data_IF_985088870048
#
_entry.id   IF_985088870048
#
_cell.length_a   1.000
_cell.length_b   1.000
_cell.length_c   1.000
_cell.angle_alpha   90.00
_cell.angle_beta   90.00
_cell.angle_gamma   90.00
#
_symmetry.space_group_name_H-M   'P 1'
#
loop_
_entity.id
_entity.type
_entity.pdbx_description
1 polymer ?
#
# COMPACT_ATOMS: atom_id res chain seq x y z
N UNK A 1 10.70 -12.22 -10.13
CA UNK A 1 10.98 -10.85 -11.14
C UNK A 1 9.41 -10.44 -10.62
N UNK A 2 9.16 -8.97 -9.67
CA UNK A 2 8.43 -8.41 -9.75
C UNK A 2 7.24 -8.17 -10.80
N UNK A 3 6.57 -7.95 -10.72
CA UNK A 3 5.57 -7.16 -12.03
C UNK A 3 5.75 -6.03 -12.20
N UNK A 4 6.43 -5.25 -11.01
CA UNK A 4 6.45 -3.65 -10.84
C UNK A 4 7.54 -2.95 -11.45
N UNK A 5 8.54 -4.17 -11.49
CA UNK A 5 9.79 -4.04 -12.12
C UNK A 5 9.98 -3.24 -13.73
N UNK A 6 9.08 -4.25 -14.45
CA UNK A 6 9.08 -3.61 -15.91
C UNK A 6 8.45 -1.96 -15.99
N UNK A 7 7.70 -1.77 -14.78
CA UNK A 7 7.39 -0.55 -14.94
C UNK A 7 7.83 0.33 -13.43
N UNK A 8 8.73 0.37 -13.15
CA UNK A 8 9.23 1.33 -11.90
C UNK A 8 9.43 2.95 -12.35
N UNK A 9 10.01 3.22 -13.82
CA UNK A 9 9.97 4.46 -14.29
C UNK A 9 8.69 5.12 -14.23
N UNK A 10 7.78 4.24 -14.92
CA UNK A 10 6.37 4.72 -15.27
C UNK A 10 5.25 4.97 -14.56
N UNK A 11 5.86 4.20 -12.84
CA UNK A 11 4.93 4.16 -11.62
C UNK A 11 4.40 5.79 -11.43
N UNK A 12 5.15 6.70 -10.69
CA UNK A 12 5.38 7.44 -10.41
C UNK A 12 4.57 8.76 -11.23
N UNK A 13 4.68 8.58 -12.93
CA UNK A 13 3.87 9.29 -13.79
C UNK A 13 2.25 8.61 -13.64
N UNK A 14 2.73 7.42 -13.93
CA UNK A 14 0.92 6.22 -14.02
C UNK A 14 0.31 7.16 -12.24
N UNK A 15 0.79 6.99 -10.88
CA UNK A 15 -0.07 7.03 -9.65
C UNK A 15 0.33 9.01 -9.09
N UNK A 16 0.46 9.33 -9.76
CA UNK A 16 0.54 11.15 -10.08
C UNK A 16 -0.49 11.58 -9.22
N UNK A 17 -1.69 11.21 -10.02
CA UNK A 17 -2.95 12.21 -9.22
C UNK A 17 -3.38 11.87 -7.72
N UNK A 18 -2.99 10.66 -7.54
CA UNK A 18 -2.91 10.14 -5.78
C UNK A 18 -2.07 10.94 -5.11
N UNK A 19 -2.74 12.15 -4.44
CA UNK A 19 -1.61 12.68 -3.24
C UNK A 19 -2.35 12.90 -2.05
N UNK A 20 -3.70 12.57 -1.64
CA UNK A 20 -4.33 12.68 -0.44
C UNK A 20 -3.87 12.17 0.79
N UNK A 21 -3.15 10.80 0.22
CA UNK A 21 -2.97 9.74 1.03
C UNK A 21 -1.84 10.25 1.89
N UNK A 22 -0.55 11.03 0.86
CA UNK A 22 0.76 11.44 1.81
C UNK A 22 0.17 11.67 2.85
N UNK A 23 -0.23 13.27 3.38
CA UNK A 23 -0.85 13.90 4.32
C UNK A 23 -0.58 13.30 5.60
N UNK A 24 -1.63 12.03 5.03
CA UNK A 24 -2.28 11.16 7.07
C UNK A 24 -1.15 10.20 6.72
N UNK A 25 -0.30 9.69 6.08
CA UNK A 25 0.46 8.54 6.57
C UNK A 25 1.45 9.42 7.28
N UNK A 26 2.16 10.64 6.86
CA UNK A 26 2.81 11.26 7.43
C UNK A 26 2.70 11.87 8.60
N UNK A 27 0.89 12.44 8.73
CA UNK A 27 0.59 12.50 10.37
C UNK A 27 0.97 11.14 10.95
N UNK A 28 0.38 10.19 10.76
CA UNK A 28 0.11 8.69 11.46
C UNK A 28 1.90 8.74 12.14
N UNK A 29 2.94 8.51 10.87
CA UNK A 29 4.07 8.10 11.09
C UNK A 29 4.89 9.69 12.68
N UNK A 30 4.54 10.32 12.15
CA UNK A 30 4.82 11.74 13.39
C UNK A 30 4.06 11.51 14.57
N UNK A 31 2.73 10.95 14.92
CA UNK A 31 2.23 10.52 15.89
C UNK A 31 2.84 9.18 16.56
N UNK A 32 3.31 8.41 15.95
CA UNK A 32 4.07 7.21 16.44
C UNK A 32 5.50 7.48 17.01
N UNK A 33 6.33 8.19 16.25
CA UNK A 33 7.80 8.17 16.96
C UNK A 33 8.73 7.30 15.70
N UNK A 34 9.52 7.58 15.30
CA UNK A 34 10.50 7.01 14.53
C UNK A 34 11.34 5.83 15.84
N UNK A 35 11.59 4.74 14.62
CA UNK A 35 10.96 4.05 13.45
C UNK A 35 9.96 3.70 13.25
N UNK A 36 9.50 4.00 11.69
CA UNK A 36 8.64 3.10 11.12
C UNK A 36 8.81 2.28 10.34
N UNK A 37 7.95 1.39 9.94
CA UNK A 37 8.20 0.31 9.09
C UNK A 37 7.16 0.82 7.50
N UNK A 38 7.75 0.63 6.34
CA UNK A 38 6.60 1.16 5.25
C UNK A 38 6.40 -0.65 4.70
N UNK A 39 5.95 -1.40 4.41
CA UNK A 39 5.88 -2.19 3.72
C UNK A 39 5.49 -2.01 2.34
N UNK A 40 5.76 -2.44 1.03
CA UNK A 40 5.71 -2.19 -0.20
C UNK A 40 5.64 -0.67 -0.50
N UNK A 41 7.23 -0.23 -0.08
CA UNK A 41 7.52 0.89 -0.39
C UNK A 41 7.49 1.42 -1.70
N UNK A 42 7.89 0.47 -2.65
CA UNK A 42 7.89 1.43 -4.22
C UNK A 42 8.78 2.21 -4.21
N UNK A 43 8.30 3.60 -5.02
CA UNK A 43 9.27 4.28 -5.03
C UNK A 43 9.51 5.44 -4.22
N UNK A 44 8.81 5.18 -2.98
CA UNK A 44 9.04 5.85 -1.98
C UNK A 44 7.87 7.09 -2.05
N UNK A 45 6.93 7.13 -2.49
CA UNK A 45 6.18 8.14 -2.57
C UNK A 45 5.28 9.28 -1.00
N UNK A 46 5.14 7.80 -0.02
CA UNK A 46 4.96 8.29 1.45
C UNK A 46 6.20 8.58 2.06
N UNK A 47 7.63 7.18 2.02
CA UNK A 47 8.40 6.83 3.00
C UNK A 47 9.44 8.25 2.35
N UNK A 48 10.19 9.18 1.61
CA UNK A 48 10.21 10.31 1.20
C UNK A 48 9.85 11.42 2.00
N UNK A 49 8.29 11.54 1.95
CA UNK A 49 7.97 12.80 2.93
C UNK A 49 7.96 12.22 4.21
N UNK A 50 7.69 11.46 4.35
CA UNK A 50 7.50 11.05 6.00
C UNK A 50 9.08 11.23 6.78
N UNK A 51 10.35 10.73 5.74
CA UNK A 51 11.97 11.16 6.41
C UNK A 51 12.12 12.66 5.87
N UNK A 52 11.31 13.13 5.36
CA UNK A 52 11.86 14.81 5.34
C UNK A 52 11.35 15.31 6.94
N UNK A 53 10.24 14.60 7.31
CA UNK A 53 9.80 14.84 8.84
C UNK A 53 10.84 14.96 9.59
N UNK A 54 12.29 13.98 9.68
CA UNK A 54 13.11 13.86 10.43
C UNK A 54 12.56 12.43 10.80
N UNK A 55 11.95 11.25 10.42
CA UNK A 55 11.52 10.22 10.67
C UNK A 55 12.18 9.05 9.88
N UNK A 56 12.99 8.32 10.80
CA UNK A 56 13.50 7.20 9.64
C UNK A 56 12.86 5.83 9.44
N UNK A 57 12.50 5.62 8.24
CA UNK A 57 11.69 4.76 7.22
C UNK A 57 12.29 3.50 7.48
N UNK A 58 12.42 2.18 7.73
CA UNK A 58 12.27 1.04 6.77
C UNK A 58 11.57 0.87 5.98
N UNK A 59 11.86 0.71 4.38
CA UNK A 59 10.88 0.36 3.53
C UNK A 59 11.67 -0.97 3.08
N UNK A 60 10.35 -1.40 2.89
CA UNK A 60 10.28 -2.94 2.11
C UNK A 60 9.52 -2.86 0.91
N UNK A 61 10.20 -3.73 -0.14
CA UNK A 61 9.44 -3.83 -1.31
C UNK A 61 10.25 -5.33 -1.78
N UNK A 62 9.74 -5.95 -3.37
CA UNK A 62 9.85 -7.15 -3.57
C UNK A 62 10.43 -6.76 -4.70
N UNK A 63 10.33 -5.35 -5.40
CA UNK A 63 11.02 -5.00 -6.48
C UNK A 63 12.04 -4.60 -6.35
N UNK A 64 13.08 -4.75 -7.01
CA UNK A 64 14.69 -4.18 -7.08
C UNK A 64 14.56 -3.14 -7.76
N UNK A 65 13.46 -3.03 -8.44
CA UNK A 65 13.33 -1.91 -9.82
C UNK A 65 12.65 -0.65 -9.04
N UNK A 66 11.68 -0.96 -8.21
CA UNK A 66 10.94 -0.02 -7.28
C UNK A 66 12.00 0.66 -6.14
N UNK A 67 12.67 -0.21 -5.79
CA UNK A 67 13.57 0.18 -4.65
C UNK A 67 14.82 0.83 -5.01
N UNK A 68 15.39 0.78 -6.49
CA UNK A 68 16.46 1.31 -7.32
C UNK A 68 15.53 3.03 -7.41
N UNK A 69 14.68 2.95 -7.67
CA UNK A 69 13.93 4.61 -8.19
C UNK A 69 13.69 5.40 -6.78
N UNK A 70 13.48 4.36 -5.72
CA UNK A 70 12.75 5.19 -4.08
C UNK A 70 14.73 5.99 -4.08
N UNK A 71 15.71 5.00 -4.10
CA UNK A 71 16.76 5.58 -3.73
C UNK A 71 17.30 6.59 -4.52
N UNK A 72 17.35 6.37 -5.64
CA UNK A 72 17.77 7.97 -6.29
C UNK A 72 17.08 9.09 -6.17
N UNK A 73 15.13 9.00 -5.89
CA UNK A 73 14.51 10.21 -5.22
C UNK A 73 14.79 10.61 -3.89
N UNK A 74 15.10 9.48 -3.23
CA UNK A 74 15.73 10.26 -1.60
C UNK A 74 17.28 10.42 -2.13
N UNK A 75 18.07 10.42 -2.26
CA UNK A 75 19.16 11.16 -2.72
C UNK A 75 19.05 12.84 -2.92
N UNK A 76 18.12 12.94 -4.14
CA UNK A 76 17.46 14.00 -4.55
C UNK A 76 16.94 15.15 -3.92
N UNK A 77 15.98 14.15 -2.47
CA UNK A 77 15.39 14.95 -1.53
C UNK A 77 15.89 14.74 -0.55
N UNK A 78 17.84 14.89 -0.50
CA UNK A 78 18.37 14.97 0.53
C UNK A 78 18.05 13.99 1.86
N UNK A 79 17.39 12.55 1.55
CA UNK A 79 16.91 12.04 2.94
C UNK A 79 17.23 10.83 2.97
N UNK A 80 17.51 10.09 2.03
CA UNK A 80 18.79 9.29 1.66
C UNK A 80 18.99 8.76 2.84
N UNK A 81 19.69 9.36 4.35
CA UNK A 81 20.33 9.05 5.05
C UNK A 81 19.31 8.30 6.50
N UNK A 82 17.73 8.45 5.92
CA UNK A 82 16.96 8.38 7.18
C UNK A 82 15.52 7.23 6.35
N UNK A 83 16.47 6.79 5.30
CA UNK A 83 15.70 5.36 4.56
C UNK A 83 16.83 4.40 4.86
N UNK A 84 16.06 3.33 5.06
CA UNK A 84 16.45 1.80 5.32
C UNK A 84 15.57 0.92 4.17
N UNK A 85 16.15 1.04 2.94
CA UNK A 85 15.41 -0.09 1.75
C UNK A 85 15.59 -1.60 1.69
N UNK A 86 14.85 -2.62 2.22
CA UNK A 86 15.23 -3.70 1.91
C UNK A 86 14.32 -4.33 1.22
N UNK A 87 14.99 -5.59 0.21
CA UNK A 87 14.49 -6.03 -0.68
C UNK A 87 13.93 -7.39 -0.09
N UNK A 88 12.47 -7.31 0.06
CA UNK A 88 11.88 -8.18 0.82
C UNK A 88 10.46 -8.46 0.79
N UNK A 89 9.47 -9.56 0.57
CA UNK A 89 8.28 -9.52 0.66
C UNK A 89 7.49 -9.23 1.87
N UNK A 90 6.20 -9.31 1.75
CA UNK A 90 5.20 -8.35 2.68
C UNK A 90 4.78 -9.60 3.70
N UNK A 91 4.88 -11.09 3.48
CA UNK A 91 4.56 -12.20 3.61
C UNK A 91 5.74 -12.44 4.77
N UNK A 92 7.31 -11.99 4.85
CA UNK A 92 8.13 -12.61 5.64
C UNK A 92 9.34 -11.22 5.11
N UNK A 93 8.57 -9.79 5.70
CA UNK A 93 9.98 -8.90 5.65
C UNK A 93 10.85 -9.04 6.95
N UNK A 94 12.06 -8.79 5.87
CA UNK A 94 13.17 -8.73 6.52
C UNK A 94 14.11 -7.70 7.70
N UNK A 95 12.88 -7.85 8.81
CA UNK A 95 12.88 -6.81 9.77
C UNK A 95 12.75 -7.58 11.35
N UNK A 96 13.76 -6.94 11.91
CA UNK A 96 13.98 -7.62 13.11
C UNK A 96 13.63 -6.49 14.09
N UNK A 97 13.55 -5.62 13.78
CA UNK A 97 13.25 -3.92 14.93
C UNK A 97 11.44 -4.09 15.02
N UNK A 98 11.49 -3.82 16.22
CA UNK A 98 9.71 -3.86 16.66
C UNK A 98 9.61 -2.10 16.81
N UNK A 99 8.59 -1.41 15.76
CA UNK A 99 8.02 -0.53 15.86
C UNK A 99 7.09 -0.01 16.21
N UNK A 100 6.57 1.18 16.58
CA UNK A 100 5.30 1.59 17.16
C UNK A 100 4.21 2.02 15.71
N UNK A 101 4.51 2.09 14.78
CA UNK A 101 3.90 2.25 13.38
C UNK A 101 4.44 0.91 12.60
N UNK A 102 3.59 0.39 11.63
CA UNK A 102 3.46 0.05 10.49
C UNK A 102 2.57 0.47 9.38
N UNK A 103 3.23 0.54 8.23
CA UNK A 103 1.99 0.92 7.16
C UNK A 103 2.15 0.21 5.86
N UNK A 104 0.90 0.16 5.27
CA UNK A 104 1.09 -0.58 3.88
C UNK A 104 -0.42 0.44 2.78
N UNK A 105 0.55 1.41 2.62
CA UNK A 105 -0.24 2.29 1.52
C UNK A 105 -0.82 1.66 0.20
N UNK A 106 -1.25 2.10 -0.42
CA UNK A 106 -1.61 2.41 -1.74
C UNK A 106 -2.14 1.10 -2.40
N UNK A 107 -3.13 0.14 -1.06
CA UNK A 107 -3.97 -0.74 -2.08
C UNK A 107 -2.95 -1.82 -2.05
N UNK A 108 -2.22 -2.56 -1.17
CA UNK A 108 -1.01 -3.17 -1.12
C UNK A 108 -1.23 -4.60 -0.99
N UNK A 109 -2.07 -4.26 -0.17
CA UNK A 109 -2.43 -5.65 0.56
C UNK A 109 -3.43 -6.44 -0.61
N UNK A 110 -4.08 -5.47 -1.76
CA UNK A 110 -5.15 -6.60 -2.39
C UNK A 110 -4.14 -7.36 -3.62
N UNK A 111 -2.76 -7.17 -3.35
CA UNK A 111 -1.85 -8.32 -4.45
C UNK A 111 -2.39 -9.37 -3.86
N UNK A 112 -2.41 -9.42 -2.31
CA UNK A 112 -2.91 -11.51 -1.99
C UNK A 112 -4.23 -11.55 -2.11
N UNK A 113 -4.09 -12.95 -2.98
CA UNK A 113 -4.98 -13.20 -3.75
C UNK A 113 -6.16 -14.19 -3.19
N UNK A 114 -5.43 -14.51 -1.80
CA UNK A 114 -6.21 -15.46 -0.65
C UNK A 114 -5.78 -15.27 1.19
N UNK A 115 -6.65 -15.81 1.36
CA UNK A 115 -6.83 -15.22 3.08
C UNK A 115 -5.80 -15.63 3.86
N UNK A 116 -5.48 -16.69 3.31
CA UNK A 116 -3.99 -17.25 4.02
C UNK A 116 -3.08 -16.35 3.81
N UNK A 117 -2.41 -16.09 2.51
CA UNK A 117 -1.54 -15.13 2.18
C UNK A 117 -1.86 -13.53 3.30
N UNK A 118 -3.42 -13.41 3.28
CA UNK A 118 -3.56 -12.27 3.56
C UNK A 118 -3.48 -12.07 5.20
N UNK A 119 -3.83 -13.34 6.06
CA UNK A 119 -3.29 -13.76 7.17
C UNK A 119 -1.97 -13.97 7.62
N UNK A 120 -1.12 -14.81 6.63
CA UNK A 120 0.61 -14.52 7.19
C UNK A 120 0.56 -13.15 7.13
N UNK A 121 0.25 -12.14 5.95
CA UNK A 121 0.77 -10.66 5.84
C UNK A 121 0.37 -9.56 7.46
N UNK A 122 -1.08 -10.02 7.67
CA UNK A 122 -1.21 -9.21 8.88
C UNK A 122 -0.24 -10.25 10.09
N UNK A 123 -0.06 -11.09 10.41
CA UNK A 123 0.72 -11.98 10.44
C UNK A 123 2.01 -11.04 11.36
N UNK A 124 2.72 -11.25 10.05
CA UNK A 124 3.71 -10.20 9.87
C UNK A 124 3.67 -9.11 9.93
N UNK A 125 2.98 -8.18 10.06
CA UNK A 125 2.84 -7.17 10.04
C UNK A 125 2.82 -6.95 11.77
N UNK A 126 2.10 -7.68 12.33
CA UNK A 126 1.85 -7.50 13.74
C UNK A 126 2.99 -7.55 14.35
N UNK A 127 4.00 -8.84 13.95
CA UNK A 127 5.11 -9.44 14.60
C UNK A 127 6.05 -8.33 14.97
N UNK A 128 6.09 -6.95 13.88
CA UNK A 128 6.90 -5.69 13.98
C UNK A 128 6.16 -5.10 14.89
N UNK A 129 5.20 -5.11 15.09
CA UNK A 129 4.49 -3.89 16.24
C UNK A 129 5.44 -4.17 17.38
N UNK A 130 5.27 -3.26 18.42
CA UNK A 130 5.56 -3.36 19.83
C UNK A 130 3.92 -3.34 20.23
N UNK A 131 4.02 -3.98 21.51
CA UNK A 131 2.51 -4.09 22.45
C UNK A 131 1.97 -2.18 22.32
N UNK A 132 0.64 -2.63 22.04
CA UNK A 132 0.16 -1.14 21.55
C UNK A 132 0.36 -0.26 20.24
N UNK A 133 1.59 -0.66 19.37
CA UNK A 133 1.76 -0.02 18.34
C UNK A 133 0.52 -0.57 17.12
N UNK A 134 0.68 0.23 16.17
CA UNK A 134 -0.53 0.41 14.69
C UNK A 134 0.16 -0.40 13.88
N UNK A 135 -0.70 -1.18 12.97
CA UNK A 135 -1.14 -1.18 11.70
C UNK A 135 -2.09 -0.03 10.79
N UNK A 136 -1.54 0.64 10.27
CA UNK A 136 -1.85 1.52 8.82
C UNK A 136 -1.82 1.24 7.51
N UNK A 137 -3.52 1.16 6.48
CA UNK A 137 -3.38 0.68 5.31
C UNK A 137 -4.27 0.97 4.33
N UNK A 138 -4.32 1.18 3.62
CA UNK A 138 -6.02 1.32 2.72
C UNK A 138 -5.92 0.53 1.57
N UNK A 139 -7.50 0.34 1.33
CA UNK A 139 -8.19 -0.80 0.26
C UNK A 139 -9.26 -0.32 -0.22
N UNK A 140 -9.38 -0.98 -1.28
CA UNK A 140 -11.05 -0.62 -2.07
C UNK A 140 -11.29 -1.89 -2.55
N UNK A 141 -12.60 -1.71 -2.46
CA UNK A 141 -14.17 -2.74 -3.56
C UNK A 141 -14.84 -1.90 -4.40
N UNK A 142 -14.85 -2.32 -5.49
CA UNK A 142 -15.34 -1.78 -6.36
C UNK A 142 -16.78 -1.26 -5.77
N UNK A 143 -17.34 -0.24 -6.72
CA UNK A 143 -18.93 0.09 -7.02
C UNK A 143 -19.27 -0.79 -8.36
N UNK A 144 -20.63 -0.73 -8.22
CA UNK A 144 -21.21 -1.42 -9.45
C UNK A 144 -21.00 -0.45 -11.20
N UNK A 145 -20.64 1.07 -10.42
CA UNK A 145 -20.77 2.31 -11.75
C UNK A 145 -19.25 1.95 -12.02
N UNK A 146 -18.34 2.14 -11.24
CA UNK A 146 -16.62 1.82 -12.02
C UNK A 146 -16.37 0.60 -12.69
N UNK A 147 -17.06 -0.51 -12.31
CA UNK A 147 -17.05 -1.77 -13.22
C UNK A 147 -17.56 -2.04 -14.50
N UNK A 148 -18.80 -1.12 -14.53
CA UNK A 148 -19.52 -0.84 -16.06
C UNK A 148 -18.64 0.26 -16.69
N UNK A 149 -17.92 1.13 -16.26
CA UNK A 149 -17.26 2.39 -16.81
C UNK A 149 -16.37 1.96 -17.09
N UNK A 150 -15.49 1.15 -16.72
CA UNK A 150 -13.95 1.06 -16.66
C UNK A 150 -14.01 -0.79 -17.21
N UNK A 151 -14.65 -1.73 -17.55
CA UNK A 151 -14.05 -3.13 -17.59
C UNK A 151 -13.76 -2.93 -18.88
N UNK A 152 -12.72 -3.65 -19.47
CA UNK A 152 -12.62 -4.19 -20.29
C UNK A 152 -12.17 -2.71 -21.61
N UNK A 153 -12.04 -1.79 -21.51
CA UNK A 153 -11.83 -0.48 -21.90
C UNK A 153 -10.49 0.15 -20.94
N UNK A 154 -9.54 0.37 -22.44
CA UNK A 154 -8.37 1.44 -22.27
C UNK A 154 -8.46 2.79 -22.09
N UNK A 155 -8.25 3.43 -21.16
CA UNK A 155 -8.57 4.57 -20.64
C UNK A 155 -7.33 5.00 -20.24
N UNK A 156 -6.82 6.56 -21.15
CA UNK A 156 -5.32 7.14 -20.52
C UNK A 156 -5.64 7.89 -19.47
N UNK A 157 -5.09 7.25 -18.10
CA UNK A 157 -5.16 7.79 -17.14
C UNK A 157 -4.00 9.38 -17.08
N UNK A 158 -2.96 9.33 -17.63
CA UNK A 158 -2.21 10.37 -17.89
C UNK A 158 -1.67 10.23 -19.05
N UNK A 159 -1.14 11.58 -19.54
CA UNK A 159 -0.78 11.63 -20.91
C UNK A 159 0.52 10.25 -21.29
N UNK A 160 -0.29 9.44 -22.59
CA UNK A 160 0.56 8.65 -23.31
C UNK A 160 0.55 7.12 -22.24
N UNK A 161 0.10 7.53 -21.06
CA UNK A 161 -0.20 6.41 -19.90
C UNK A 161 -1.71 5.44 -19.97
N UNK A 162 -1.72 4.62 -20.67
CA UNK A 162 -2.80 3.83 -20.58
C UNK A 162 -3.49 2.58 -19.57
N UNK A 163 -4.14 2.48 -19.12
CA UNK A 163 -4.82 1.79 -18.09
C UNK A 163 -6.02 0.93 -18.55
N UNK A 164 -6.08 -0.38 -18.58
CA UNK A 164 -7.32 -1.51 -18.57
C UNK A 164 -7.73 -1.97 -17.64
N UNK A 165 -8.78 -2.19 -16.80
CA UNK A 165 -9.22 -2.69 -16.00
C UNK A 165 -10.13 -3.91 -16.42
N UNK A 166 -9.85 -5.28 -16.22
CA UNK A 166 -11.26 -6.41 -16.32
C UNK A 166 -11.07 -7.09 -15.05
N UNK A 167 -12.29 -6.98 -14.64
CA UNK A 167 -12.96 -7.37 -13.56
C UNK A 167 -14.20 -8.56 -13.56
N UNK A 168 -13.69 -9.45 -12.50
CA UNK A 168 -14.09 -10.51 -12.83
C UNK A 168 -15.00 -10.44 -11.38
N UNK A 169 -16.51 -9.99 -10.99
CA UNK A 169 -17.21 -10.45 -10.01
C UNK A 169 -17.41 -11.37 -9.13
N UNK A 170 -17.35 -12.25 -9.87
CA UNK A 170 -17.54 -13.52 -9.01
C UNK A 170 -16.12 -13.96 -8.08
N UNK A 171 -14.95 -13.73 -9.23
CA UNK A 171 -13.87 -13.91 -8.51
C UNK A 171 -13.49 -12.85 -7.26
N UNK A 172 -14.31 -11.84 -7.34
CA UNK A 172 -13.83 -10.54 -6.85
C UNK A 172 -12.48 -9.96 -7.14
N UNK A 173 -12.19 -10.19 -8.40
CA UNK A 173 -10.86 -9.74 -8.57
C UNK A 173 -10.51 -9.12 -10.20
N UNK A 174 -9.57 -7.72 -9.66
CA UNK A 174 -8.82 -7.12 -10.84
C UNK A 174 -7.87 -7.10 -11.32
N UNK A 175 -7.82 -7.67 -12.34
CA UNK A 175 -6.58 -8.02 -13.62
C UNK A 175 -6.58 -6.06 -14.56
N UNK A 176 -5.13 -5.80 -13.54
CA UNK A 176 -4.83 -3.98 -14.37
C UNK A 176 -3.50 -4.02 -15.43
N UNK A 177 -3.62 -3.75 -16.44
CA UNK A 177 -2.76 -3.73 -17.65
C UNK A 177 -2.48 -2.42 -17.83
N UNK A 178 -1.50 -2.23 -17.47
CA UNK A 178 -1.09 -0.48 -17.75
C UNK A 178 0.23 -0.34 -18.69
N UNK A 179 0.17 0.36 -19.49
CA UNK A 179 1.42 0.55 -20.71
C UNK A 179 1.72 2.18 -20.73
N UNK A 180 3.16 2.16 -21.25
CA UNK A 180 2.73 3.42 -21.71
C UNK A 180 4.67 3.60 -22.39
N UNK A 181 5.17 4.69 -22.36
CA UNK A 181 6.76 4.72 -22.98
C UNK A 181 7.76 4.37 -22.13
N UNK A 182 7.48 3.48 -21.00
CA UNK A 182 8.07 3.85 -20.33
C UNK A 182 8.30 2.08 -19.57
N UNK A 183 7.26 1.38 -20.67
CA UNK A 183 7.04 -0.36 -20.52
C UNK A 183 5.55 -0.57 -20.04
N UNK A 184 5.45 -1.84 -20.05
CA UNK A 184 4.19 -2.32 -19.74
C UNK A 184 4.17 -3.60 -19.29
N UNK A 185 3.01 -3.66 -17.70
CA UNK A 185 2.76 -4.75 -16.91
C UNK A 185 1.13 -5.03 -17.12
N UNK A 186 1.31 -5.95 -16.08
CA UNK A 186 -0.34 -6.81 -15.67
C UNK A 186 -0.33 -7.09 -14.70
N UNK A 187 -0.73 -7.44 -13.49
CA UNK A 187 -1.33 -7.73 -12.11
C UNK A 187 -2.53 -8.22 -11.77
N UNK A 188 -3.14 -8.97 -11.13
CA UNK A 188 -4.46 -9.02 -10.10
C UNK A 188 -4.05 -8.31 -9.06
N UNK A 189 -5.48 -7.67 -8.49
CA UNK A 189 -5.59 -7.61 -7.42
C UNK A 189 -7.15 -8.43 -7.01
N UNK A 190 -7.14 -8.55 -5.42
CA UNK A 190 -8.39 -9.17 -5.18
C UNK A 190 -9.07 -8.34 -3.84
N UNK A 191 -10.13 -8.04 -4.18
CA UNK A 191 -10.80 -7.24 -2.88
C UNK A 191 -11.64 -8.20 -2.30
N UNK A 192 -11.75 -7.20 -0.49
CA UNK A 192 -12.57 -7.83 -0.53
C UNK A 192 -13.93 -6.88 0.54
N UNK A 193 -15.01 -7.57 1.46
CA UNK A 193 -15.12 -6.24 1.81
C UNK A 193 -15.08 -5.66 2.87
N UNK A 194 -15.00 -4.38 3.40
CA UNK A 194 -15.07 -4.24 4.62
C UNK A 194 -15.06 -4.93 6.06
N UNK A 195 -16.14 -5.60 5.94
CA UNK A 195 -16.43 -6.86 7.04
C UNK A 195 -15.78 -7.79 6.66
N UNK A 196 -15.32 -8.89 5.63
CA UNK A 196 -14.72 -9.27 5.73
C UNK A 196 -12.96 -8.78 5.95
N UNK A 197 -12.30 -7.84 6.01
CA UNK A 197 -11.05 -7.35 6.53
C UNK A 197 -11.23 -6.70 7.66
N UNK A 198 -12.61 -6.86 8.54
CA UNK A 198 -12.31 -6.31 9.97
C UNK A 198 -12.26 -8.33 10.43
N UNK A 199 -13.09 -8.94 9.98
CA UNK A 199 -12.95 -10.65 9.98
C UNK A 199 -11.22 -11.06 10.29
N UNK A 200 -10.76 -10.55 9.22
CA UNK A 200 -9.18 -10.86 8.95
C UNK A 200 -8.36 -10.26 10.19
N UNK A 201 -8.36 -8.89 10.27
CA UNK A 201 -7.39 -8.14 11.31
C UNK A 201 -7.98 -8.68 12.64
N UNK A 202 -9.16 -9.26 13.18
CA UNK A 202 -9.76 -9.76 14.74
C UNK A 202 -8.65 -11.23 14.54
N UNK A 203 -8.96 -11.90 13.27
CA UNK A 203 -7.86 -13.57 13.47
C UNK A 203 -7.06 -12.93 13.45
N UNK A 204 -6.24 -12.60 12.91
CA UNK A 204 -5.05 -12.02 13.17
C UNK A 204 -4.61 -11.68 14.25
N UNK A 205 -5.54 -10.91 14.87
CA UNK A 205 -5.12 -10.71 16.77
C UNK A 205 -4.60 -9.57 16.90
N UNK A 206 -5.37 -8.27 16.07
CA UNK A 206 -5.99 -7.11 15.65
C UNK A 206 -6.80 -6.69 16.68
N UNK A 207 -6.88 -5.30 17.15
CA UNK A 207 -7.81 -4.41 17.37
C UNK A 207 -8.33 -3.74 16.72
N UNK A 208 -9.37 -3.71 16.24
CA UNK A 208 -9.61 -2.52 15.20
C UNK A 208 -10.01 -1.26 15.59
N UNK A 209 -9.40 0.21 15.65
CA UNK A 209 -9.40 1.11 16.03
C UNK A 209 -10.56 1.99 15.01
N UNK A 210 -10.50 1.58 13.69
CA UNK A 210 -10.97 3.11 12.87
C UNK A 210 -11.27 2.19 11.57
N UNK A 211 -12.12 1.97 10.44
CA UNK A 211 -12.50 2.08 9.52
C UNK A 211 -12.77 3.34 8.52
N UNK A 212 -12.58 3.96 7.72
CA UNK A 212 -12.95 5.12 7.77
C UNK A 212 -12.62 5.21 6.04
N UNK A 213 -13.38 6.15 5.18
CA UNK A 213 -14.23 5.99 4.34
C UNK A 213 -13.14 6.90 3.01
N UNK A 214 -11.99 7.45 3.52
CA UNK A 214 -10.93 8.54 3.20
C UNK A 214 -9.96 8.70 4.14
N UNK A 215 -8.92 9.54 3.99
CA UNK A 215 -7.76 9.69 4.54
C UNK A 215 -8.23 11.16 5.04
N UNK A 216 -8.93 12.07 5.20
CA UNK A 216 -9.78 12.84 6.05
C UNK A 216 -10.22 12.26 7.31
N UNK A 217 -10.16 10.72 7.75
CA UNK A 217 -10.85 10.27 8.97
C UNK A 217 -12.63 9.94 8.96
N UNK A 218 -13.09 10.43 7.86
CA UNK A 218 -14.37 10.42 7.98
C UNK A 218 -14.99 8.88 8.01
N UNK A 219 -16.03 9.00 8.93
CA UNK A 219 -16.57 7.59 8.93
C UNK A 219 -16.46 6.93 7.54
N UNK A 220 -16.67 5.62 7.73
CA UNK A 220 -17.11 4.70 6.73
C UNK A 220 -18.41 4.64 6.72
N UNK A 221 -19.13 5.20 5.47
CA UNK A 221 -20.65 5.04 5.20
C UNK A 221 -20.99 4.47 3.81
N UNK A 222 -20.32 3.55 3.55
CA UNK A 222 -20.09 3.18 1.80
C UNK A 222 -19.61 3.77 1.45
N UNK A 223 -19.16 3.66 -0.08
CA UNK A 223 -18.10 3.84 -1.27
C UNK A 223 -17.02 2.95 -1.47
N UNK A 224 -16.27 3.27 -1.89
CA UNK A 224 -14.96 1.96 -2.49
C UNK A 224 -13.79 2.04 -1.68
N UNK A 225 -13.47 3.23 -1.03
CA UNK A 225 -11.90 3.27 -0.77
C UNK A 225 -12.54 2.96 1.10
N UNK A 226 -11.99 2.23 1.69
CA UNK A 226 -11.70 2.32 3.22
C UNK A 226 -9.69 2.48 3.68
N UNK A 227 -9.73 3.18 4.55
CA UNK A 227 -8.91 3.51 5.64
C UNK A 227 -9.11 2.86 6.95
N UNK A 228 -7.94 1.93 7.29
CA UNK A 228 -7.74 0.70 7.81
C UNK A 228 -6.92 1.34 9.40
N UNK A 229 -7.33 1.46 10.68
CA UNK A 229 -6.37 1.53 11.31
C UNK A 229 -6.61 0.53 12.59
N UNK A 230 -5.72 -0.53 12.74
CA UNK A 230 -5.61 -1.22 13.58
C UNK A 230 -4.65 -1.78 14.67
N UNK A 231 -4.47 -1.88 15.86
CA UNK A 231 -4.22 -1.71 16.94
C UNK A 231 -3.53 -2.99 17.60
N UNK A 232 -2.21 -3.75 17.74
CA UNK A 232 -1.40 -4.72 18.29
C UNK A 232 -2.03 -4.73 19.73
N UNK A 233 -3.05 -5.19 20.56
CA UNK A 233 -3.77 -5.47 21.68
C UNK A 233 -1.96 -5.48 22.68
N UNK A 234 -2.18 -4.88 23.76
CA UNK A 234 -1.33 -5.16 25.04
C UNK A 234 -0.89 -6.26 26.00
#
# INVERSE_FOLDING_TARGET
MSAYDSIAELYDPWSRSVTEDVAFYVEEAKRAGSPVVELAVGTGRIAIPTAAEGIRVIGIDSSPGMLEVCRARAELAGVAGLLDLRLGDLLEPPVEERVRLVTCPFRSYLHLLDDDSRLRALGAARSLLVPGGRLVFDVFAPAADDIEETHGRWLEREPGIFERADWDTNARTLTLSVRGEGGATTFTLAWLSPDEWRALLEKAGFQVLGCYGWFDKRPYRGGEDTVWIARRPR
#
